data_IF_339498429884
#
_entry.id   IF_339498429884
#
_cell.length_a   1.000
_cell.length_b   1.000
_cell.length_c   1.000
_cell.angle_alpha   90.00
_cell.angle_beta   90.00
_cell.angle_gamma   90.00
#
_symmetry.space_group_name_H-M   'P 1'
#
loop_
_entity.id
_entity.type
_entity.pdbx_description
1 polymer ?
#
# COMPACT_ATOMS: atom_id res chain seq x y z
N UNK A 1 2.55 -22.72 -37.73
CA UNK A 1 2.43 -24.32 -37.63
C UNK A 1 1.62 -24.65 -38.95
N UNK A 2 2.56 -25.84 -40.06
CA UNK A 2 1.73 -26.25 -40.98
C UNK A 2 0.25 -27.23 -40.77
N UNK A 3 -0.92 -26.03 -41.03
CA UNK A 3 -2.25 -27.09 -40.76
C UNK A 3 -3.10 -27.07 -41.67
N UNK A 4 -3.60 -28.05 -41.88
CA UNK A 4 -4.95 -27.72 -43.29
C UNK A 4 -5.91 -26.75 -43.05
N UNK A 5 -5.96 -26.26 -44.45
CA UNK A 5 -6.63 -25.15 -45.05
C UNK A 5 -7.94 -25.23 -44.19
N UNK A 6 -8.83 -26.32 -43.45
CA UNK A 6 -9.78 -26.06 -42.86
C UNK A 6 -9.63 -25.84 -41.47
N UNK A 7 -8.44 -25.56 -40.77
CA UNK A 7 -8.42 -25.65 -39.22
C UNK A 7 -8.12 -24.20 -39.08
N UNK A 8 -9.08 -23.24 -38.54
CA UNK A 8 -9.14 -22.27 -37.93
C UNK A 8 -8.61 -21.98 -36.43
N UNK A 9 -7.44 -21.94 -36.17
CA UNK A 9 -6.80 -21.58 -34.57
C UNK A 9 -7.58 -20.74 -33.55
N UNK A 10 -8.95 -19.49 -34.51
CA UNK A 10 -9.27 -18.16 -33.91
C UNK A 10 -11.06 -18.30 -33.98
N UNK A 11 -11.07 -19.68 -33.82
CA UNK A 11 -12.70 -19.97 -33.35
C UNK A 11 -13.20 -19.48 -32.28
N UNK A 12 -14.23 -18.55 -32.16
CA UNK A 12 -14.86 -17.73 -31.24
C UNK A 12 -15.77 -18.81 -29.92
N UNK A 13 -16.00 -19.76 -30.55
CA UNK A 13 -16.49 -20.88 -29.29
C UNK A 13 -15.41 -21.66 -28.63
N UNK A 14 -14.22 -21.83 -28.98
CA UNK A 14 -12.88 -22.59 -28.60
C UNK A 14 -12.45 -21.56 -27.62
N UNK A 15 -12.30 -20.17 -28.01
CA UNK A 15 -11.55 -18.67 -26.97
C UNK A 15 -12.85 -18.97 -25.96
N UNK A 16 -13.93 -19.03 -26.19
CA UNK A 16 -14.06 -18.79 -24.66
C UNK A 16 -14.80 -20.12 -23.78
N UNK A 17 -14.69 -20.82 -24.67
CA UNK A 17 -14.55 -22.61 -23.80
C UNK A 17 -13.41 -22.33 -23.09
N UNK A 18 -12.22 -22.36 -23.43
CA UNK A 18 -10.96 -22.26 -22.70
C UNK A 18 -10.55 -21.48 -22.18
N UNK A 19 -11.25 -19.87 -21.71
CA UNK A 19 -11.57 -18.66 -21.43
C UNK A 19 -12.69 -19.88 -20.27
N UNK A 20 -13.10 -20.03 -19.77
CA UNK A 20 -14.07 -20.68 -18.89
C UNK A 20 -13.43 -22.01 -18.34
N UNK A 21 -12.21 -22.68 -19.06
CA UNK A 21 -11.71 -23.29 -18.13
C UNK A 21 -10.41 -22.52 -17.24
N UNK A 22 -10.26 -21.86 -18.32
CA UNK A 22 -9.14 -20.73 -17.22
C UNK A 22 -9.62 -20.14 -15.98
N UNK A 23 -10.57 -19.53 -16.38
CA UNK A 23 -11.28 -19.32 -15.17
C UNK A 23 -12.13 -19.88 -13.92
N UNK A 24 -12.55 -21.41 -14.16
CA UNK A 24 -12.76 -22.00 -13.41
C UNK A 24 -11.34 -23.13 -12.56
N UNK A 25 -10.20 -22.85 -13.61
CA UNK A 25 -9.02 -23.23 -12.90
C UNK A 25 -8.35 -22.40 -11.60
N UNK A 26 -8.51 -20.89 -11.74
CA UNK A 26 -8.09 -20.03 -11.34
C UNK A 26 -9.10 -19.46 -10.14
N UNK A 27 -10.42 -20.25 -10.32
CA UNK A 27 -11.07 -20.47 -9.04
C UNK A 27 -10.57 -21.39 -8.16
N UNK A 28 -10.19 -22.65 -8.64
CA UNK A 28 -9.93 -23.73 -7.80
C UNK A 28 -8.37 -23.69 -7.25
N UNK A 29 -7.12 -23.14 -7.79
CA UNK A 29 -6.36 -23.16 -7.16
C UNK A 29 -5.87 -21.81 -6.70
N UNK A 30 -6.76 -20.41 -7.40
CA UNK A 30 -6.49 -19.51 -6.37
C UNK A 30 -6.78 -19.20 -5.37
N UNK A 31 -6.00 -17.69 -4.73
CA UNK A 31 -6.59 -17.17 -3.86
C UNK A 31 -7.46 -16.23 -3.96
N UNK A 32 -8.52 -15.90 -3.04
CA UNK A 32 -9.01 -14.67 -2.84
C UNK A 32 -7.88 -13.15 -2.60
N UNK A 33 -7.64 -12.25 -3.47
CA UNK A 33 -6.93 -11.19 -3.26
C UNK A 33 -7.94 -9.94 -3.45
N UNK A 34 -7.47 -9.03 -2.36
CA UNK A 34 -8.00 -7.33 -3.52
C UNK A 34 -7.45 -6.45 -4.14
N UNK A 35 -7.88 -6.70 -5.13
CA UNK A 35 -7.33 -5.17 -6.37
C UNK A 35 -7.97 -4.08 -5.78
N UNK A 36 -6.65 -3.35 -5.82
CA UNK A 36 -7.06 -1.87 -5.21
C UNK A 36 -6.56 -0.56 -6.19
N UNK A 37 -7.45 -0.42 -7.00
CA UNK A 37 -6.96 0.88 -8.36
C UNK A 37 -6.79 1.65 -7.61
N UNK A 38 -5.48 2.42 -7.66
CA UNK A 38 -5.07 4.24 -7.92
C UNK A 38 -5.85 4.77 -7.91
N UNK A 39 -5.72 6.14 -7.15
CA UNK A 39 -6.63 7.27 -7.32
C UNK A 39 -5.23 8.36 -7.41
N UNK A 40 -4.85 9.32 -8.51
CA UNK A 40 -3.83 9.88 -8.21
C UNK A 40 -4.69 11.62 -8.29
N UNK A 41 -4.58 11.92 -7.23
CA UNK A 41 -5.20 13.14 -6.32
C UNK A 41 -4.13 14.23 -6.92
N UNK A 42 -2.88 14.28 -6.52
CA UNK A 42 -2.13 15.33 -7.30
C UNK A 42 -0.90 15.11 -8.12
N UNK A 43 -0.60 15.81 -9.43
CA UNK A 43 0.39 15.47 -10.04
C UNK A 43 1.14 16.88 -9.80
N UNK A 44 2.59 16.60 -9.96
CA UNK A 44 3.60 17.66 -10.24
C UNK A 44 3.88 18.09 -11.46
N UNK A 45 3.13 18.64 -12.13
CA UNK A 45 3.36 19.55 -13.71
C UNK A 45 4.92 19.81 -13.72
N UNK A 46 5.61 19.70 -12.75
CA UNK A 46 7.11 19.95 -13.51
C UNK A 46 7.70 19.29 -13.31
N UNK A 47 7.55 18.10 -12.52
CA UNK A 47 8.52 17.13 -12.67
C UNK A 47 7.72 15.53 -13.25
N UNK A 48 6.50 15.63 -13.51
CA UNK A 48 5.74 14.88 -13.68
C UNK A 48 5.35 13.54 -12.84
N UNK A 49 5.37 13.96 -11.63
CA UNK A 49 5.59 13.31 -10.44
C UNK A 49 4.54 13.17 -9.57
N UNK A 50 3.85 11.96 -9.24
CA UNK A 50 2.67 11.93 -8.59
C UNK A 50 2.90 12.24 -7.13
N UNK A 51 2.51 13.11 -6.46
CA UNK A 51 2.82 13.57 -4.97
C UNK A 51 1.91 12.97 -4.18
N UNK A 52 0.85 12.26 -4.51
CA UNK A 52 -0.25 11.95 -3.22
C UNK A 52 -1.05 10.98 -4.26
N UNK A 53 -0.87 9.47 -3.84
CA UNK A 53 -1.88 8.53 -4.16
C UNK A 53 -3.05 8.01 -2.99
N UNK A 54 -4.24 7.72 -3.76
CA UNK A 54 -5.35 7.48 -2.83
C UNK A 54 -5.93 6.14 -3.69
N UNK A 55 -6.53 5.22 -2.48
CA UNK A 55 -6.77 3.77 -2.44
C UNK A 55 -8.70 3.73 -1.80
N UNK A 56 -9.52 4.18 -2.54
CA UNK A 56 -10.39 4.38 -2.13
C UNK A 56 -11.58 2.99 -2.58
N UNK A 57 -11.34 2.44 -3.33
CA UNK A 57 -11.88 0.68 -3.84
C UNK A 57 -11.57 -0.19 -3.52
N UNK A 58 -11.58 -1.14 -3.26
CA UNK A 58 -11.12 -2.94 -3.24
C UNK A 58 -12.36 -3.69 -4.20
N UNK A 59 -11.85 -4.39 -4.79
CA UNK A 59 -12.20 -5.56 -5.58
C UNK A 59 -11.87 -7.13 -5.32
N UNK A 60 -12.65 -7.87 -4.57
CA UNK A 60 -12.31 -8.95 -4.55
C UNK A 60 -12.16 -9.83 -5.86
N UNK A 61 -11.07 -10.31 -5.88
CA UNK A 61 -11.20 -11.04 -7.13
C UNK A 61 -10.02 -12.39 -6.63
N UNK A 62 -10.19 -13.36 -7.84
CA UNK A 62 -9.26 -14.68 -7.77
C UNK A 62 -8.09 -14.70 -8.07
N UNK A 63 -6.64 -14.74 -8.02
CA UNK A 63 -5.48 -14.90 -8.50
C UNK A 63 -4.90 -15.57 -7.87
N UNK A 64 -4.30 -16.20 -9.11
CA UNK A 64 -2.89 -17.42 -8.71
C UNK A 64 -1.34 -16.66 -8.78
N UNK A 65 -1.15 -17.37 -7.27
CA UNK A 65 0.12 -16.89 -7.72
C UNK A 65 1.30 -17.94 -7.98
N UNK A 66 2.19 -17.25 -8.72
CA UNK A 66 3.14 -18.04 -9.66
C UNK A 66 4.71 -17.92 -8.54
N UNK A 67 4.19 -18.56 -7.85
CA UNK A 67 5.77 -18.86 -7.24
C UNK A 67 6.88 -19.18 -8.04
N UNK A 68 8.32 -18.58 -8.47
CA UNK A 68 9.16 -18.92 -9.45
C UNK A 68 9.58 -19.90 -8.14
N UNK A 69 9.20 -20.88 -7.66
CA UNK A 69 10.16 -22.17 -7.13
C UNK A 69 10.79 -22.52 -8.42
N UNK A 70 11.93 -21.77 -8.67
CA UNK A 70 12.07 -22.86 -10.43
C UNK A 70 13.61 -21.74 -10.73
N UNK A 71 14.87 -21.53 -10.05
CA UNK A 71 16.28 -21.33 -10.30
C UNK A 71 16.83 -20.00 -11.36
N UNK A 72 16.31 -19.04 -10.05
CA UNK A 72 17.14 -17.89 -10.34
C UNK A 72 16.85 -17.36 -9.23
N UNK A 73 17.37 -17.16 -8.03
CA UNK A 73 17.67 -15.87 -6.93
C UNK A 73 17.92 -14.77 -8.07
N UNK A 74 17.26 -13.36 -8.05
CA UNK A 74 18.47 -12.56 -8.44
C UNK A 74 19.05 -12.60 -7.22
N UNK A 75 20.43 -12.65 -7.30
CA UNK A 75 21.15 -12.84 -6.91
C UNK A 75 21.30 -11.63 -5.83
N UNK A 76 21.19 -11.00 -4.92
CA UNK A 76 21.31 -10.70 -4.01
C UNK A 76 22.17 -8.82 -4.78
N UNK A 77 20.88 -7.89 -5.19
CA UNK A 77 21.68 -6.96 -6.07
C UNK A 77 22.53 -6.24 -6.16
N UNK A 78 23.93 -5.77 -5.52
CA UNK A 78 24.32 -5.12 -5.09
C UNK A 78 24.40 -4.01 -5.99
N UNK A 79 23.69 -3.08 -5.45
CA UNK A 79 23.91 -1.47 -6.52
C UNK A 79 24.64 -0.66 -5.99
N UNK A 80 25.14 0.35 -6.33
CA UNK A 80 26.09 1.10 -5.95
C UNK A 80 25.58 1.83 -4.65
N UNK A 81 24.58 1.68 -4.15
CA UNK A 81 23.82 1.83 -2.80
C UNK A 81 23.48 0.96 -2.09
N UNK A 82 23.53 0.02 -2.16
CA UNK A 82 23.51 -1.13 -0.92
C UNK A 82 22.76 -2.33 -1.47
N UNK A 83 22.75 -3.68 -0.74
CA UNK A 83 21.85 -4.54 -0.96
C UNK A 83 20.29 -4.42 -0.75
N UNK A 84 19.68 -4.48 -1.64
CA UNK A 84 18.13 -4.44 -1.32
C UNK A 84 17.45 -5.82 -1.22
N UNK A 85 16.90 -6.17 -0.87
CA UNK A 85 16.43 -7.35 -0.90
C UNK A 85 14.73 -7.00 -0.74
N UNK A 86 13.87 -7.15 -1.85
CA UNK A 86 12.59 -6.75 -2.05
C UNK A 86 11.82 -7.73 -2.12
N UNK A 87 10.73 -8.03 -1.49
CA UNK A 87 9.99 -9.54 -2.07
C UNK A 87 9.16 -9.32 -3.45
N UNK A 88 9.41 -10.48 -4.39
CA UNK A 88 8.56 -10.08 -5.18
C UNK A 88 7.77 -11.29 -5.10
N UNK A 89 6.56 -10.88 -6.13
CA UNK A 89 5.36 -11.84 -6.14
C UNK A 89 4.92 -11.58 -7.64
N UNK A 90 4.44 -12.57 -8.25
CA UNK A 90 4.04 -12.62 -9.36
C UNK A 90 2.46 -13.59 -9.45
N UNK A 91 1.59 -12.67 -9.60
CA UNK A 91 -0.19 -12.89 -9.44
C UNK A 91 -0.45 -12.85 -11.34
N UNK A 92 -1.25 -13.88 -10.93
CA UNK A 92 -1.92 -14.13 -12.60
C UNK A 92 -3.59 -13.89 -12.22
N UNK A 93 -4.07 -13.39 -13.34
CA UNK A 93 -5.56 -12.86 -12.92
C UNK A 93 -6.25 -13.65 -14.40
N UNK A 94 -7.37 -13.53 -14.30
CA UNK A 94 -8.25 -14.07 -15.48
C UNK A 94 -8.58 -12.77 -16.39
N UNK A 95 -8.45 -12.33 -17.72
CA UNK A 95 -8.89 -11.13 -18.51
C UNK A 95 -10.51 -11.48 -18.08
N UNK A 96 -11.27 -12.45 -18.09
CA UNK A 96 -13.01 -12.21 -17.70
C UNK A 96 -12.92 -11.44 -16.58
N UNK A 97 -12.32 -11.96 -15.25
CA UNK A 97 -12.45 -11.72 -14.10
C UNK A 97 -12.08 -9.93 -13.68
N UNK A 98 -11.04 -9.58 -14.65
CA UNK A 98 -10.89 -8.19 -14.87
C UNK A 98 -11.75 -7.50 -15.37
N UNK A 99 -12.32 -8.31 -16.62
CA UNK A 99 -13.27 -7.52 -17.65
C UNK A 99 -14.63 -7.46 -16.60
N UNK A 100 -14.95 -8.10 -15.91
CA UNK A 100 -16.21 -8.12 -15.06
C UNK A 100 -16.46 -7.02 -13.83
N UNK A 101 -15.20 -7.18 -13.11
CA UNK A 101 -14.97 -6.57 -11.74
C UNK A 101 -14.39 -5.69 -11.48
N UNK A 102 -13.40 -5.36 -12.21
CA UNK A 102 -12.25 -3.94 -11.96
C UNK A 102 -12.33 -3.23 -13.39
N UNK A 103 -12.63 -3.59 -14.96
CA UNK A 103 -12.28 -2.61 -15.61
C UNK A 103 -13.34 -1.83 -15.92
N UNK A 104 -14.55 -1.64 -15.05
CA UNK A 104 -15.41 -0.48 -15.03
C UNK A 104 -15.16 0.60 -14.40
N UNK A 105 -14.04 0.56 -13.16
CA UNK A 105 -13.68 1.56 -12.70
C UNK A 105 -13.66 3.01 -13.45
N UNK A 106 -14.04 3.89 -12.58
CA UNK A 106 -13.42 5.34 -13.45
C UNK A 106 -11.90 5.86 -13.11
N UNK A 107 -11.35 5.09 -12.05
CA UNK A 107 -10.26 5.76 -11.48
C UNK A 107 -9.39 5.03 -12.15
N UNK A 108 -9.53 3.98 -13.33
CA UNK A 108 -8.59 2.99 -14.23
C UNK A 108 -7.41 4.74 -15.16
N UNK A 109 -6.50 4.37 -15.23
CA UNK A 109 -6.01 4.55 -16.31
C UNK A 109 -6.16 4.40 -17.82
N UNK A 110 -5.95 2.97 -17.90
CA UNK A 110 -6.49 1.83 -18.98
C UNK A 110 -7.41 1.22 -18.34
N UNK A 111 -8.56 0.91 -19.29
CA UNK A 111 -9.99 -0.11 -18.81
C UNK A 111 -9.33 -1.50 -19.44
N UNK A 112 -8.36 -1.71 -20.16
CA UNK A 112 -7.90 -2.49 -20.90
C UNK A 112 -7.09 -3.57 -20.61
N UNK A 113 -6.18 -3.43 -19.57
CA UNK A 113 -5.88 -3.89 -18.82
C UNK A 113 -5.50 -3.83 -17.20
N UNK A 114 -4.77 -4.42 -16.13
CA UNK A 114 -4.66 -3.69 -15.04
C UNK A 114 -3.64 -2.72 -15.11
N UNK A 115 -3.33 -1.51 -14.31
CA UNK A 115 -2.46 -0.85 -14.45
C UNK A 115 -1.24 -0.98 -13.70
N UNK A 116 -0.12 -0.40 -14.16
CA UNK A 116 1.56 0.24 -12.66
C UNK A 116 0.80 0.52 -11.96
N UNK A 117 1.21 0.67 -10.97
CA UNK A 117 1.04 1.47 -9.97
C UNK A 117 -0.32 0.75 -8.95
N UNK A 118 -1.16 0.15 -9.34
CA UNK A 118 -2.34 -0.07 -8.44
C UNK A 118 -1.89 -1.45 -7.26
N UNK A 119 -2.49 -1.47 -6.08
CA UNK A 119 -2.01 -2.19 -5.38
C UNK A 119 -3.06 -3.75 -5.06
N UNK A 120 -2.47 -4.78 -4.77
CA UNK A 120 -2.68 -5.73 -4.38
C UNK A 120 -3.07 -6.44 -3.09
N UNK A 121 -3.80 -6.58 -2.35
CA UNK A 121 -3.75 -7.11 -1.09
C UNK A 121 -3.65 -8.44 -0.81
N UNK A 122 -3.13 -9.15 -0.33
CA UNK A 122 -3.16 -10.84 0.08
C UNK A 122 -3.29 -11.45 1.56
N UNK A 123 -4.72 -11.25 1.89
CA UNK A 123 -5.31 -11.22 3.39
C UNK A 123 -4.59 -12.82 4.13
N UNK A 124 -4.57 -13.58 3.25
CA UNK A 124 -3.17 -14.64 4.12
C UNK A 124 -2.59 -14.33 4.29
N UNK A 125 -1.35 -13.47 3.85
CA UNK A 125 -0.07 -12.81 4.50
C UNK A 125 -0.61 -11.38 5.02
N UNK A 126 -1.52 -10.32 4.88
CA UNK A 126 -1.39 -9.62 5.11
C UNK A 126 -0.79 -8.40 4.66
N UNK A 127 0.12 -8.88 3.29
CA UNK A 127 0.75 -8.21 3.02
C UNK A 127 0.16 -7.53 1.85
N UNK A 128 0.86 -6.64 1.01
CA UNK A 128 0.11 -5.26 -0.10
C UNK A 128 1.41 -5.62 -1.11
N UNK A 129 0.98 -5.77 -2.28
CA UNK A 129 2.26 -5.78 -3.30
C UNK A 129 1.67 -4.70 -4.28
N UNK A 130 2.61 -4.09 -5.05
CA UNK A 130 2.34 -2.75 -5.93
C UNK A 130 2.86 -3.40 -7.23
N UNK A 131 2.01 -3.14 -8.21
CA UNK A 131 1.99 -3.90 -9.60
C UNK A 131 3.09 -2.89 -10.17
N UNK A 132 4.02 -3.65 -10.58
CA UNK A 132 5.39 -3.19 -11.50
C UNK A 132 5.75 -2.87 -12.98
N UNK A 133 4.89 -4.34 -13.10
CA UNK A 133 4.87 -4.25 -14.42
C UNK A 133 3.74 -5.40 -14.78
N UNK A 134 3.02 -5.11 -15.74
CA UNK A 134 2.08 -5.88 -16.16
C UNK A 134 1.86 -6.64 -17.94
N UNK A 135 2.65 -8.10 -17.72
CA UNK A 135 2.54 -8.66 -18.75
C UNK A 135 1.62 -9.13 -19.65
N UNK A 136 1.31 -8.35 -20.49
CA UNK A 136 0.28 -8.44 -21.60
C UNK A 136 0.91 -8.46 -23.12
N UNK A 137 1.59 -9.27 -23.00
CA UNK A 137 2.04 -9.92 -24.53
C UNK A 137 3.07 -11.30 -24.41
N UNK A 138 2.43 -12.85 -24.63
CA UNK A 138 2.86 -13.93 -24.61
C UNK A 138 3.30 -13.97 -25.45
N UNK A 139 4.55 -14.46 -26.32
CA UNK A 139 4.43 -14.72 -27.63
C UNK A 139 3.86 -16.18 -28.03
N UNK A 140 3.49 -16.52 -26.88
CA UNK A 140 2.78 -17.93 -27.16
C UNK A 140 0.59 -17.72 -27.25
N UNK A 141 0.02 -17.04 -28.14
CA UNK A 141 -1.45 -17.15 -28.20
C UNK A 141 -2.16 -18.20 -28.15
N UNK A 142 -2.66 -18.82 -26.98
CA UNK A 142 -3.53 -19.79 -26.94
C UNK A 142 -5.08 -18.99 -27.97
N UNK A 143 -5.20 -20.26 -29.09
CA UNK A 143 -5.86 -19.97 -29.50
C UNK A 143 -6.01 -18.47 -29.86
N UNK A 144 -5.01 -17.74 -29.91
CA UNK A 144 -5.11 -16.19 -30.57
C UNK A 144 -5.30 -15.26 -29.79
N UNK A 145 -5.60 -15.23 -29.16
CA UNK A 145 -6.13 -14.59 -27.81
C UNK A 145 -5.26 -14.54 -26.67
N UNK A 146 -5.06 -13.42 -25.65
CA UNK A 146 -4.41 -13.46 -24.03
C UNK A 146 -5.97 -13.95 -23.20
N UNK A 147 -5.83 -14.81 -22.50
CA UNK A 147 -6.72 -15.38 -21.60
C UNK A 147 -6.47 -14.93 -20.00
N UNK A 148 -5.24 -14.40 -19.52
CA UNK A 148 -4.63 -14.08 -18.54
C UNK A 148 -3.59 -13.18 -18.68
N UNK A 149 -3.60 -12.17 -17.63
CA UNK A 149 -2.62 -11.15 -17.07
C UNK A 149 -1.59 -11.87 -15.93
N UNK A 150 -0.09 -11.43 -16.14
CA UNK A 150 0.58 -11.42 -15.15
C UNK A 150 0.96 -10.24 -14.30
N UNK A 151 1.01 -10.13 -13.62
CA UNK A 151 1.25 -8.70 -12.78
C UNK A 151 2.74 -9.34 -12.04
N UNK A 152 3.36 -8.26 -12.34
CA UNK A 152 4.72 -8.69 -11.87
C UNK A 152 4.74 -7.55 -10.42
N UNK A 153 4.88 -7.92 -9.35
CA UNK A 153 4.47 -6.63 -8.13
C UNK A 153 5.72 -7.00 -7.35
N UNK A 154 5.60 -6.04 -6.59
CA UNK A 154 6.99 -5.63 -5.22
C UNK A 154 6.06 -5.91 -4.17
N UNK A 155 6.84 -6.05 -2.60
CA UNK A 155 5.90 -5.35 -1.73
C UNK A 155 6.12 -4.29 -1.60
N UNK A 156 4.39 -3.49 -1.33
CA UNK A 156 4.47 -2.39 -1.08
C UNK A 156 4.45 -1.55 0.19
N UNK A 157 5.92 -0.46 -0.37
CA UNK A 157 6.20 0.51 1.16
C UNK A 157 5.44 1.54 1.30
N UNK A 158 4.62 1.92 2.01
CA UNK A 158 3.56 2.71 2.64
C UNK A 158 4.76 3.97 2.91
N UNK A 159 4.27 5.32 2.14
CA UNK A 159 4.69 6.64 1.85
C UNK A 159 4.26 7.54 1.61
N UNK A 160 2.67 7.40 2.54
CA UNK A 160 1.97 8.49 2.80
C UNK A 160 0.14 8.64 2.30
N UNK A 161 0.41 7.48 1.56
CA UNK A 161 -0.88 6.79 0.94
C UNK A 161 -2.44 6.79 1.69
N UNK A 162 -3.38 7.72 1.20
CA UNK A 162 -4.53 7.56 1.53
C UNK A 162 -5.32 5.89 1.57
N UNK A 163 -5.76 5.61 2.54
CA UNK A 163 -6.67 4.64 2.75
C UNK A 163 -7.68 3.98 3.03
N UNK A 164 -8.77 4.10 2.22
CA UNK A 164 -10.50 4.49 2.27
C UNK A 164 -11.30 3.04 1.71
N UNK A 165 -10.41 1.71 1.97
CA UNK A 165 -11.72 1.15 1.25
C UNK A 165 -12.70 0.12 1.61
N UNK A 166 -12.67 0.70 3.11
CA UNK A 166 -14.26 -0.10 4.10
C UNK A 166 -13.46 -1.44 4.71
N UNK A 167 -12.27 -1.77 3.83
CA UNK A 167 -11.77 -3.44 4.45
C UNK A 167 -10.76 -2.99 5.49
N UNK A 168 -11.29 -3.57 6.61
CA UNK A 168 -10.74 -3.43 7.99
C UNK A 168 -8.93 -3.72 7.74
N UNK A 169 -9.15 -4.97 7.43
CA UNK A 169 -7.26 -5.40 7.22
C UNK A 169 -6.48 -4.38 6.02
N UNK A 170 -6.89 -4.13 5.32
CA UNK A 170 -6.30 -2.60 3.96
C UNK A 170 -6.18 -1.55 5.16
N UNK A 171 -7.32 -0.56 5.80
CA UNK A 171 -7.29 0.68 6.36
C UNK A 171 -6.34 0.12 7.56
N UNK A 172 -6.37 -0.45 7.96
CA UNK A 172 -5.27 -1.05 9.34
C UNK A 172 -3.85 -0.88 9.08
N UNK A 173 -3.26 -1.34 7.81
CA UNK A 173 -1.95 -0.90 7.29
C UNK A 173 -1.73 0.25 7.43
N UNK A 174 -2.71 1.27 6.75
CA UNK A 174 -2.67 3.15 7.14
C UNK A 174 -2.45 3.34 8.75
N UNK A 175 -2.94 2.69 9.71
CA UNK A 175 -3.30 3.08 11.23
C UNK A 175 -1.92 2.12 11.84
N UNK A 176 -1.17 1.23 11.01
CA UNK A 176 -0.16 1.21 11.64
C UNK A 176 1.20 1.40 11.36
N UNK A 177 1.16 2.27 10.30
CA UNK A 177 2.58 2.51 9.55
C UNK A 177 2.49 4.26 9.43
N UNK A 178 1.21 4.80 9.38
CA UNK A 178 1.14 6.01 9.36
C UNK A 178 2.06 6.79 10.77
N UNK A 179 2.30 8.18 10.33
CA UNK A 179 2.76 8.81 11.79
C UNK A 179 1.74 9.56 12.44
N UNK A 180 0.79 9.17 13.47
CA UNK A 180 0.40 10.01 14.29
C UNK A 180 0.95 11.04 16.07
N UNK A 181 -0.21 11.47 15.51
CA UNK A 181 -0.27 12.59 16.82
C UNK A 181 -1.46 12.43 18.09
N UNK A 182 -0.74 12.08 19.49
CA UNK A 182 -1.31 11.86 20.13
C UNK A 182 -1.89 13.43 21.28
N UNK A 183 -3.24 13.37 21.05
CA UNK A 183 -3.88 15.02 21.32
C UNK A 183 -4.75 14.57 22.76
N UNK A 184 -4.50 15.25 23.68
CA UNK A 184 -5.16 15.28 25.23
C UNK A 184 -6.07 16.22 25.26
N UNK A 185 -7.48 16.05 24.90
CA UNK A 185 -8.80 17.24 25.31
C UNK A 185 -8.97 17.50 26.43
N UNK A 186 -9.64 18.70 26.47
CA UNK A 186 -9.20 19.76 27.56
C UNK A 186 -11.20 19.26 28.10
N UNK A 187 -11.38 19.82 29.18
CA UNK A 187 -12.51 19.11 29.85
C UNK A 187 -14.16 19.99 29.35
N UNK A 188 -15.03 19.68 29.09
CA UNK A 188 -16.10 20.57 28.52
C UNK A 188 -16.31 20.42 26.83
N UNK A 189 -16.17 19.65 26.20
CA UNK A 189 -16.47 19.74 24.75
C UNK A 189 -17.80 18.57 24.34
N UNK A 190 -18.09 18.82 23.59
CA UNK A 190 -19.68 18.57 22.97
C UNK A 190 -19.04 17.04 22.33
N UNK A 191 -19.86 15.94 22.07
CA UNK A 191 -20.03 14.77 20.88
C UNK A 191 -18.65 13.60 21.13
N UNK A 192 -18.76 13.00 20.55
CA UNK A 192 -17.58 11.76 20.45
C UNK A 192 -17.14 11.76 19.22
N UNK A 193 -15.74 11.52 18.87
CA UNK A 193 -14.99 11.54 17.86
C UNK A 193 -15.49 10.14 17.05
N UNK A 194 -15.51 10.26 15.52
CA UNK A 194 -15.53 8.82 14.96
C UNK A 194 -14.28 8.38 14.10
N UNK A 195 -13.76 7.05 14.35
CA UNK A 195 -12.70 6.76 13.49
C UNK A 195 -13.14 6.62 11.94
N UNK A 196 -12.24 7.41 11.32
CA UNK A 196 -11.89 8.05 9.90
C UNK A 196 -12.75 9.21 9.35
N UNK A 197 -12.90 9.73 10.65
CA UNK A 197 -13.49 10.94 10.32
C UNK A 197 -12.65 12.38 10.01
N UNK A 198 -13.17 13.19 8.79
CA UNK A 198 -11.97 14.14 9.03
C UNK A 198 -12.59 15.12 10.21
N UNK A 199 -11.05 16.02 10.70
CA UNK A 199 -11.11 16.64 11.57
C UNK A 199 -11.20 17.89 11.07
N UNK A 200 -11.69 19.31 11.35
CA UNK A 200 -11.47 20.71 11.06
C UNK A 200 -10.69 21.37 12.14
N UNK A 201 -9.93 22.35 12.01
CA UNK A 201 -10.08 23.84 12.89
C UNK A 201 -10.15 24.78 11.88
N UNK A 202 -10.80 25.51 12.83
CA UNK A 202 -11.71 27.21 11.77
C UNK A 202 -12.12 26.72 10.51
N UNK A 203 -12.88 25.45 10.27
CA UNK A 203 -13.25 25.04 8.79
C UNK A 203 -12.09 24.85 7.87
N UNK A 204 -10.95 24.62 8.08
CA UNK A 204 -10.18 23.82 7.52
C UNK A 204 -10.27 22.42 8.01
N UNK A 205 -9.96 21.35 6.72
CA UNK A 205 -9.18 19.91 7.19
C UNK A 205 -7.64 20.16 7.72
N UNK A 206 -7.50 19.67 9.06
CA UNK A 206 -6.51 19.51 9.61
C UNK A 206 -5.76 17.85 9.33
N UNK A 207 -6.50 17.09 9.79
CA UNK A 207 -6.15 15.53 9.69
C UNK A 207 -7.61 14.63 9.98
N UNK A 208 -7.62 13.45 10.29
CA UNK A 208 -8.18 12.89 10.47
C UNK A 208 -7.72 11.47 11.67
N UNK A 209 -8.86 11.04 11.68
CA UNK A 209 -9.06 10.65 13.24
C UNK A 209 -8.73 8.92 13.08
N UNK A 210 -8.12 8.48 13.91
CA UNK A 210 -7.20 7.47 14.30
C UNK A 210 -8.17 6.34 15.14
N UNK A 211 -8.36 7.21 16.53
CA UNK A 211 -9.07 6.79 17.83
C UNK A 211 -9.32 7.30 18.42
N UNK A 212 -10.46 7.39 19.30
CA UNK A 212 -10.82 8.22 20.19
C UNK A 212 -11.30 7.73 21.21
N UNK A 213 -11.17 8.11 22.88
CA UNK A 213 -11.44 7.51 24.14
C UNK A 213 -11.69 8.57 25.22
N UNK A 214 -13.29 8.83 25.16
CA UNK A 214 -13.89 9.35 25.69
C UNK A 214 -13.42 9.35 27.38
N UNK A 215 -13.07 8.53 27.79
CA UNK A 215 -12.71 7.88 29.37
C UNK A 215 -11.56 9.20 29.83
N UNK A 216 -10.28 8.82 28.65
CA UNK A 216 -9.19 9.39 29.07
C UNK A 216 -8.69 10.66 27.72
N UNK A 217 -10.16 11.18 27.08
CA UNK A 217 -9.69 12.16 26.37
C UNK A 217 -8.66 12.41 25.34
N UNK A 218 -8.18 10.80 25.12
CA UNK A 218 -7.26 11.10 24.13
C UNK A 218 -8.05 10.67 22.53
N UNK A 219 -7.57 11.70 21.90
CA UNK A 219 -7.91 11.80 20.24
C UNK A 219 -6.49 11.51 19.78
N UNK A 220 -6.27 10.29 18.85
CA UNK A 220 -5.18 10.11 17.71
C UNK A 220 -5.83 10.36 16.56
N UNK A 221 -4.83 10.95 15.79
CA UNK A 221 -4.71 11.92 14.60
C UNK A 221 -4.00 11.46 13.81
N UNK A 222 -4.12 11.30 12.42
CA UNK A 222 -3.52 11.17 11.38
C UNK A 222 -3.35 12.11 10.26
N UNK A 223 -2.70 11.91 9.36
CA UNK A 223 -2.51 13.44 8.27
C UNK A 223 -2.04 15.00 8.33
N UNK A 224 -1.49 15.11 9.64
CA UNK A 224 -2.07 16.69 10.08
C UNK A 224 -0.76 17.34 9.08
N UNK A 225 -1.77 17.98 8.66
CA UNK A 225 -1.65 19.37 7.64
C UNK A 225 -1.11 20.56 8.20
N UNK A 226 -1.59 20.78 9.60
CA UNK A 226 -1.22 22.00 9.99
C UNK A 226 -0.62 22.13 11.71
N UNK A 227 0.13 22.67 12.11
CA UNK A 227 0.93 23.08 12.81
C UNK A 227 -0.61 23.06 14.35
N UNK A 228 -0.73 22.06 14.73
CA UNK A 228 -1.95 22.22 16.08
C UNK A 228 -1.29 22.65 17.11
N UNK A 229 -1.64 23.58 18.03
CA UNK A 229 -1.04 24.55 18.82
C UNK A 229 -2.50 24.25 20.51
N UNK A 230 -2.06 23.90 21.73
CA UNK A 230 -2.59 23.96 22.78
C UNK A 230 -3.53 25.12 22.98
N UNK A 231 -5.26 24.98 23.08
CA UNK A 231 -6.11 25.70 23.33
C UNK A 231 -6.98 25.56 21.64
N UNK A 232 -6.31 25.28 20.79
CA UNK A 232 -7.35 25.04 19.28
C UNK A 232 -8.03 24.22 19.40
N UNK A 233 -9.36 24.26 18.73
CA UNK A 233 -10.79 23.49 18.70
C UNK A 233 -10.71 22.68 17.51
N UNK A 234 -10.66 21.51 17.69
CA UNK A 234 -10.75 20.41 16.77
C UNK A 234 -12.25 20.11 16.62
N UNK A 235 -13.04 19.72 15.26
CA UNK A 235 -14.49 19.90 15.21
C UNK A 235 -14.45 18.59 14.57
N UNK A 236 -15.05 17.19 14.72
CA UNK A 236 -15.14 16.29 13.69
C UNK A 236 -16.79 16.73 12.63
N UNK A 237 -15.75 16.02 11.86
CA UNK A 237 -16.94 16.08 10.67
C UNK A 237 -18.36 15.05 10.97
N UNK A 238 -18.61 14.23 11.25
CA UNK A 238 -19.52 13.09 11.37
C UNK A 238 -20.30 12.95 12.75
N UNK A 239 -19.38 13.07 13.53
CA UNK A 239 -19.84 12.95 15.37
C UNK A 239 -20.39 13.97 16.05
N UNK A 240 -20.16 14.91 15.03
CA UNK A 240 -20.32 16.25 16.07
C UNK A 240 -19.52 16.61 17.36
N UNK A 241 -18.37 16.04 17.18
CA UNK A 241 -17.75 16.33 18.57
C UNK A 241 -16.56 17.91 18.04
N UNK A 242 -16.69 18.18 19.14
CA UNK A 242 -16.11 19.69 19.51
C UNK A 242 -15.46 19.49 20.69
N UNK A 243 -14.15 19.72 20.81
CA UNK A 243 -13.22 19.34 21.80
C UNK A 243 -12.09 20.80 21.57
N UNK A 244 -11.37 20.83 22.86
CA UNK A 244 -10.08 22.13 22.66
C UNK A 244 -8.93 21.03 22.95
N UNK A 245 -8.21 20.94 22.72
CA UNK A 245 -6.78 20.67 22.85
C UNK A 245 -6.06 21.12 24.64
N UNK A 246 -6.18 20.74 25.30
CA UNK A 246 -5.30 20.61 26.09
C UNK A 246 -3.39 20.34 26.12
N UNK A 247 -3.23 19.28 25.40
CA UNK A 247 -1.61 18.74 25.72
C UNK A 247 -1.64 17.84 24.24
N UNK A 248 -0.53 18.48 23.79
CA UNK A 248 -0.29 17.62 22.35
C UNK A 248 1.02 16.76 23.01
N UNK A 249 1.23 15.13 22.51
CA UNK A 249 2.23 14.39 22.50
C UNK A 249 2.93 14.14 21.11
N UNK A 250 3.42 14.60 20.69
CA UNK A 250 4.14 14.51 19.64
C UNK A 250 5.07 13.72 19.73
N UNK A 251 4.65 12.13 18.82
CA UNK A 251 5.54 11.00 18.96
C UNK A 251 6.38 11.07 18.21
N UNK A 252 7.88 12.17 18.17
CA UNK A 252 8.40 12.25 17.38
C UNK A 252 9.68 11.19 17.93
N UNK A 253 9.00 10.10 18.70
CA UNK A 253 10.14 9.10 19.46
C UNK A 253 9.52 7.92 18.58
N UNK A 254 9.44 7.56 17.18
CA UNK A 254 9.86 6.27 16.61
C UNK A 254 9.48 4.88 17.92
N UNK A 255 8.19 4.55 17.97
CA UNK A 255 8.20 3.36 18.85
C UNK A 255 8.53 2.67 17.87
N UNK A 256 9.68 1.30 18.33
CA UNK A 256 10.58 0.30 17.81
C UNK A 256 9.94 0.10 16.66
N UNK A 257 9.65 -0.04 15.49
CA UNK A 257 9.12 -0.71 14.36
C UNK A 257 10.18 -2.34 14.37
N UNK A 258 9.43 -3.17 14.00
CA UNK A 258 9.99 -4.77 14.54
C UNK A 258 10.93 -4.55 13.23
N UNK A 259 11.19 -3.92 12.33
CA UNK A 259 12.33 -3.74 11.25
C UNK A 259 13.13 -2.82 11.36
N UNK A 260 12.83 -1.92 12.24
CA UNK A 260 14.07 -0.62 12.28
C UNK A 260 15.03 -1.18 13.09
N UNK A 261 16.12 -1.39 12.83
CA UNK A 261 17.30 -1.59 13.86
C UNK A 261 18.11 0.17 13.98
N UNK A 262 17.66 1.33 14.09
CA UNK A 262 18.14 2.15 14.58
C UNK A 262 18.47 2.80 15.77
N UNK A 263 18.07 2.16 16.47
CA UNK A 263 17.58 2.20 17.79
C UNK A 263 18.96 1.32 18.46
N UNK A 264 18.97 -0.02 17.79
CA UNK A 264 20.32 -1.06 17.90
C UNK A 264 21.44 -0.63 17.57
N UNK A 265 21.66 0.54 16.26
CA UNK A 265 22.59 1.07 15.65
C UNK A 265 23.12 2.35 16.82
N UNK A 266 22.11 3.17 17.51
CA UNK A 266 22.44 3.75 18.45
C UNK A 266 22.91 3.16 19.70
N UNK A 267 22.62 2.36 20.18
CA UNK A 267 22.68 1.68 21.03
C UNK A 267 24.47 0.86 21.27
N UNK A 268 25.03 0.14 19.90
CA UNK A 268 25.84 -0.49 19.56
C UNK A 268 26.56 0.58 19.01
N UNK A 269 26.48 1.85 18.28
CA UNK A 269 27.79 3.01 18.34
C UNK A 269 28.65 3.23 19.11
N UNK A 270 28.33 3.07 20.57
CA UNK A 270 29.24 3.59 21.68
C UNK A 270 30.03 2.26 21.85
N UNK A 271 29.61 1.00 21.70
CA UNK A 271 31.01 -0.08 21.51
C UNK A 271 31.49 -0.18 20.41
N UNK A 272 31.60 0.46 18.95
CA UNK A 272 32.24 0.40 18.10
C UNK A 272 33.89 0.68 17.87
N UNK A 273 33.94 2.40 18.86
CA UNK A 273 35.05 2.64 19.07
C UNK A 273 35.80 2.93 20.40
N UNK A 274 36.82 1.77 20.64
CA UNK A 274 37.48 1.91 22.15
C UNK A 274 38.53 3.11 21.74
N UNK A 275 38.33 4.14 22.38
CA UNK A 275 38.94 5.26 22.62
C UNK A 275 40.29 5.25 24.19
N UNK A 276 40.06 4.15 24.76
CA UNK A 276 40.95 3.63 26.62
C UNK A 276 42.30 3.84 25.73
N UNK A 277 42.80 3.62 24.88
CA UNK A 277 44.16 3.46 24.57
C UNK A 277 44.22 5.20 24.08
N UNK A 278 45.13 5.30 24.67
CA UNK A 278 46.08 7.01 24.33
C UNK A 278 46.87 6.65 23.12
N UNK A 279 47.08 7.12 22.16
CA UNK A 279 47.72 6.87 21.07
C UNK A 279 49.27 7.40 21.10
N UNK A 280 50.44 6.31 21.16
CA UNK A 280 51.13 6.63 21.59
C UNK A 280 52.39 7.57 20.95
N UNK A 281 51.84 8.39 19.80
CA UNK A 281 52.67 8.55 18.86
C UNK A 281 52.14 10.36 18.50
N UNK A 282 51.08 10.73 19.14
CA UNK A 282 50.11 12.05 18.59
C UNK A 282 50.66 12.65 19.92
N UNK A 283 50.38 12.45 21.44
CA UNK A 283 50.62 13.81 22.34
C UNK A 283 52.37 14.31 22.24
N UNK A 284 52.23 15.61 21.70
CA UNK A 284 53.35 16.59 22.28
C UNK A 284 53.24 17.02 24.31
N UNK A 285 54.61 16.43 24.43
CA UNK A 285 54.80 16.80 25.49
C UNK A 285 54.67 18.71 25.91
#
# INVERSE_FOLDING_TARGET
MPTNVFFNHAVNTEQHLYEDLVVESLRMYGHECYYLPREVVEEDTILNEDVQSRFGDAYSVEMYIENVEGFEGEGDLMSKFGVSVRDTATFVISLRSWERFISLDSNLATSLRPNEGDLIHFPMSGSMFEIKFVEHENPFYQVGKLFVFKLQCELFEYSGEDFDTNVTDIDLIEDEQAYYIDLTMATGGSGDYVNNENITLSSVVVGEVISWNPVTRNLRIRDNTKTLVVGDVLVGADGNASHTIASIVDIMTMGNDGTADNLDFETKADGYLDFSETNPFGEVT
#
